data_IF_391045690655
#
_entry.id   IF_391045690655
#
_cell.length_a   1.000
_cell.length_b   1.000
_cell.length_c   1.000
_cell.angle_alpha   90.00
_cell.angle_beta   90.00
_cell.angle_gamma   90.00
#
_symmetry.space_group_name_H-M   'P 1'
#
loop_
_entity.id
_entity.type
_entity.pdbx_description
1 polymer ?
#
# COMPACT_ATOMS: atom_id res chain seq x y z
N UNK A 1 -7.44 -16.67 3.52
CA UNK A 1 -6.17 -17.05 4.81
C UNK A 1 -6.33 -15.90 6.27
N UNK A 2 -6.37 -14.93 5.82
CA UNK A 2 -5.95 -13.72 7.35
C UNK A 2 -7.12 -13.60 8.19
N UNK A 3 -8.56 -14.43 7.96
CA UNK A 3 -9.56 -14.43 8.33
C UNK A 3 -9.99 -14.84 9.77
N UNK A 4 -9.05 -16.35 10.05
CA UNK A 4 -8.42 -16.79 11.53
C UNK A 4 -7.66 -16.16 12.39
N UNK A 5 -6.70 -15.48 11.59
CA UNK A 5 -5.90 -14.22 12.38
C UNK A 5 -6.21 -13.14 13.03
N UNK A 6 -7.21 -12.02 12.13
CA UNK A 6 -7.94 -11.09 12.50
C UNK A 6 -9.48 -11.41 12.84
N UNK A 7 -9.89 -12.58 13.01
CA UNK A 7 -10.65 -12.96 14.49
C UNK A 7 -10.24 -13.21 15.75
N UNK A 8 -8.69 -13.41 16.24
CA UNK A 8 -8.22 -14.53 17.46
C UNK A 8 -8.29 -12.82 18.13
N UNK A 9 -8.51 -12.84 19.43
CA UNK A 9 -9.31 -11.60 20.26
C UNK A 9 -7.99 -11.02 20.60
N UNK A 10 -6.61 -11.93 20.76
CA UNK A 10 -5.00 -11.16 21.59
C UNK A 10 -5.06 -10.06 20.21
N UNK A 11 -5.25 -10.54 19.29
CA UNK A 11 -4.61 -9.68 17.70
C UNK A 11 -5.70 -8.69 17.56
N UNK A 12 -6.73 -8.72 17.91
CA UNK A 12 -7.93 -7.25 17.81
C UNK A 12 -7.16 -6.78 18.55
N UNK A 13 -7.31 -7.19 20.04
CA UNK A 13 -6.18 -6.24 21.45
C UNK A 13 -4.96 -5.94 21.11
N UNK A 14 -4.45 -5.95 20.25
CA UNK A 14 -3.19 -5.86 20.04
C UNK A 14 -3.30 -4.64 19.11
N UNK A 15 -4.26 -5.18 18.00
CA UNK A 15 -4.53 -3.79 16.76
C UNK A 15 -5.51 -2.86 17.73
N UNK A 16 -5.65 -2.40 18.78
CA UNK A 16 -6.66 -1.70 19.42
C UNK A 16 -7.73 -1.44 19.13
N UNK A 17 -8.30 -2.72 18.49
CA UNK A 17 -9.98 -2.46 17.80
C UNK A 17 -11.07 -2.44 19.16
N UNK A 18 -11.63 -1.44 19.56
CA UNK A 18 -12.59 -2.14 20.12
C UNK A 18 -13.86 -2.96 19.66
N UNK A 19 -13.96 -4.14 20.24
CA UNK A 19 -15.22 -5.13 19.79
C UNK A 19 -16.28 -5.00 20.44
N UNK A 20 -16.92 -4.53 21.85
CA UNK A 20 -17.93 -4.02 21.93
C UNK A 20 -18.49 -3.60 21.03
N UNK A 21 -19.86 -4.55 20.92
CA UNK A 21 -21.11 -4.37 19.91
C UNK A 21 -20.59 -4.47 18.30
N UNK A 22 -19.08 -4.67 17.95
CA UNK A 22 -19.13 -5.34 16.51
C UNK A 22 -19.13 -6.43 16.14
N UNK A 23 -19.05 -6.96 14.99
CA UNK A 23 -19.61 -8.32 14.36
C UNK A 23 -18.21 -8.62 13.45
N UNK A 24 -18.05 -9.85 14.28
CA UNK A 24 -17.10 -10.99 13.92
C UNK A 24 -15.77 -10.34 12.75
N UNK A 25 -14.43 -10.04 12.08
CA UNK A 25 -14.11 -9.27 11.31
C UNK A 25 -14.54 -10.18 9.77
N UNK A 26 -14.84 -9.47 8.86
CA UNK A 26 -14.75 -10.28 7.78
C UNK A 26 -13.95 -9.14 6.46
N UNK A 27 -13.09 -10.08 5.82
CA UNK A 27 -12.46 -8.78 4.65
C UNK A 27 -13.74 -7.90 3.73
N UNK A 28 -14.64 -8.21 3.49
CA UNK A 28 -15.46 -7.49 2.94
C UNK A 28 -16.64 -7.31 3.58
N UNK A 29 -17.36 -6.41 4.05
CA UNK A 29 -19.14 -5.80 4.52
C UNK A 29 -19.83 -5.98 3.12
N UNK A 30 -20.67 -7.03 2.25
CA UNK A 30 -21.43 -7.19 2.02
C UNK A 30 -23.03 -5.93 1.89
N UNK A 31 -23.16 -5.96 2.95
CA UNK A 31 -24.33 -5.15 3.17
C UNK A 31 -23.94 -3.68 2.82
N UNK A 32 -23.10 -3.18 3.02
CA UNK A 32 -22.20 -2.20 3.08
C UNK A 32 -22.11 -1.87 1.63
N UNK A 33 -21.28 -3.15 0.87
CA UNK A 33 -21.50 -2.47 -0.71
C UNK A 33 -21.84 -2.59 -1.27
N UNK A 34 -23.67 -3.75 -1.19
CA UNK A 34 -24.67 -3.76 -1.68
C UNK A 34 -25.95 -2.19 -1.61
N UNK A 35 -25.43 -1.58 -0.49
CA UNK A 35 -25.66 -0.39 -0.06
C UNK A 35 -25.21 1.08 -0.15
N UNK A 36 -23.88 1.22 -1.44
CA UNK A 36 -22.84 1.83 -1.46
C UNK A 36 -23.66 2.62 -2.56
N UNK A 37 -23.63 3.70 -2.12
CA UNK A 37 -24.27 4.15 -3.21
C UNK A 37 -23.12 5.24 -3.95
N UNK A 38 -22.93 4.80 -5.60
CA UNK A 38 -21.87 5.53 -6.34
C UNK A 38 -22.39 7.03 -6.39
N UNK A 39 -21.46 8.22 -5.96
CA UNK A 39 -21.28 9.76 -6.31
C UNK A 39 -20.85 9.91 -7.12
N UNK A 40 -19.88 9.09 -8.05
CA UNK A 40 -19.01 9.58 -9.03
C UNK A 40 -18.98 8.33 -9.81
N UNK A 41 -18.77 8.75 -11.08
CA UNK A 41 -18.29 7.75 -12.24
C UNK A 41 -16.59 7.66 -12.15
N UNK A 42 -16.51 8.31 -12.14
CA UNK A 42 -15.08 8.41 -12.25
C UNK A 42 -13.85 8.94 -10.96
N UNK A 43 -12.70 9.50 -11.24
CA UNK A 43 -11.95 9.88 -9.83
C UNK A 43 -11.42 11.28 -10.59
N UNK A 44 -11.88 11.81 -11.59
CA UNK A 44 -11.33 13.04 -12.94
C UNK A 44 -12.27 14.28 -11.40
N UNK A 45 -12.70 14.23 -11.05
CA UNK A 45 -12.90 15.20 -9.99
C UNK A 45 -12.01 15.77 -8.77
N UNK A 46 -11.58 14.50 -8.29
CA UNK A 46 -11.17 14.16 -7.54
C UNK A 46 -9.36 14.83 -7.76
N UNK A 47 -9.27 14.05 -9.02
CA UNK A 47 -7.69 14.48 -9.25
C UNK A 47 -7.68 16.24 -9.61
N UNK A 48 -8.83 16.76 -9.89
CA UNK A 48 -8.45 18.22 -10.05
C UNK A 48 -8.90 19.03 -8.80
N UNK A 49 -9.49 18.02 -7.95
CA UNK A 49 -9.64 18.86 -6.34
C UNK A 49 -8.14 18.92 -5.60
N UNK A 50 -7.39 17.59 -6.48
CA UNK A 50 -5.89 17.36 -5.80
C UNK A 50 -4.87 18.53 -6.54
N UNK A 51 -4.99 18.39 -7.72
CA UNK A 51 -4.37 19.53 -9.05
C UNK A 51 -4.35 20.89 -8.43
N UNK A 52 -5.48 21.40 -8.00
CA UNK A 52 -5.77 22.37 -7.36
C UNK A 52 -5.12 23.32 -5.98
N UNK A 53 -4.31 22.37 -5.14
CA UNK A 53 -4.44 22.24 -3.91
C UNK A 53 -2.66 21.74 -4.08
N UNK A 54 -1.88 21.25 -5.11
CA UNK A 54 -0.35 21.02 -5.24
C UNK A 54 0.34 22.47 -5.31
N UNK A 55 1.36 22.39 -4.74
CA UNK A 55 2.42 23.53 -4.55
C UNK A 55 3.74 23.08 -5.18
N UNK A 56 4.76 23.91 -5.75
CA UNK A 56 5.66 23.55 -6.44
C UNK A 56 6.65 23.05 -5.10
N UNK A 57 6.55 23.76 -3.81
CA UNK A 57 7.28 23.13 -2.70
C UNK A 57 6.97 22.03 -2.13
N UNK A 58 5.78 21.35 -2.66
CA UNK A 58 5.16 20.32 -2.13
C UNK A 58 4.94 19.20 -2.68
N UNK A 59 5.20 18.90 -3.94
CA UNK A 59 5.12 18.26 -5.07
C UNK A 59 4.00 17.10 -4.63
N UNK A 60 3.54 16.36 -5.41
CA UNK A 60 2.96 15.35 -5.42
C UNK A 60 2.66 13.69 -6.55
N UNK A 61 3.65 13.01 -6.22
CA UNK A 61 4.04 11.73 -6.86
C UNK A 61 2.93 10.39 -6.76
N UNK A 62 2.15 10.45 -8.14
CA UNK A 62 0.91 8.79 -8.11
C UNK A 62 1.96 7.80 -8.54
N UNK A 63 1.83 7.00 -8.20
CA UNK A 63 2.37 5.45 -9.03
C UNK A 63 0.81 4.72 -8.87
N UNK A 64 0.39 4.38 -10.19
CA UNK A 64 -0.89 3.73 -10.47
C UNK A 64 -0.23 2.29 -11.27
N UNK A 65 -0.41 1.34 -10.81
CA UNK A 65 -0.21 0.26 -10.76
C UNK A 65 -0.80 -0.86 -11.44
N UNK A 66 -1.13 -1.75 -12.69
CA UNK A 66 -1.60 -2.46 -13.00
C UNK A 66 -1.56 -3.99 -13.22
N UNK A 67 -1.81 -5.03 -13.01
CA UNK A 67 -2.05 -6.42 -13.03
C UNK A 67 -2.63 -6.59 -14.51
N UNK A 68 -1.47 -7.02 -15.94
CA UNK A 68 -1.94 -7.12 -17.10
C UNK A 68 -2.81 -8.33 -17.12
N UNK A 69 -2.95 -9.06 -16.70
CA UNK A 69 -3.96 -10.40 -16.67
C UNK A 69 -5.37 -9.87 -15.50
N UNK A 70 -5.46 -8.61 -15.31
CA UNK A 70 -6.42 -8.25 -14.24
C UNK A 70 -7.38 -7.82 -15.02
N UNK A 71 -9.06 -8.76 -15.19
CA UNK A 71 -10.08 -8.39 -15.59
C UNK A 71 -11.27 -7.37 -15.20
N UNK A 72 -11.07 -7.47 -13.79
CA UNK A 72 -12.14 -6.27 -12.84
C UNK A 72 -11.57 -5.08 -12.91
N UNK A 73 -10.30 -4.87 -12.57
CA UNK A 73 -10.01 -3.29 -12.95
C UNK A 73 -8.41 -3.67 -14.12
N UNK A 74 -9.13 -3.49 -14.86
CA UNK A 74 -8.08 -4.20 -16.52
C UNK A 74 -6.94 -3.12 -16.02
N UNK A 75 -6.04 -3.34 -16.57
CA UNK A 75 -4.49 -1.79 -16.82
C UNK A 75 -5.14 -0.92 -18.11
N UNK A 76 -6.16 -1.56 -19.53
CA UNK A 76 -6.54 -0.43 -20.29
C UNK A 76 -8.00 0.36 -19.72
N UNK A 77 -8.25 0.37 -18.65
CA UNK A 77 -9.18 1.46 -18.14
C UNK A 77 -8.32 2.19 -17.38
N UNK A 78 -7.55 1.37 -16.73
CA UNK A 78 -6.41 2.90 -15.64
C UNK A 78 -6.06 3.53 -17.26
N UNK A 79 -5.39 2.67 -17.60
CA UNK A 79 -4.10 3.66 -19.10
C UNK A 79 -5.25 4.93 -19.37
N UNK A 80 -6.45 4.39 -20.16
CA UNK A 80 -7.35 4.80 -20.95
C UNK A 80 -7.73 6.69 -19.74
N UNK A 81 -8.32 6.62 -18.86
CA UNK A 81 -8.97 7.46 -17.98
C UNK A 81 -7.58 8.17 -17.70
N UNK A 82 -6.38 7.91 -17.51
CA UNK A 82 -5.19 8.63 -17.39
C UNK A 82 -5.09 9.20 -18.56
N UNK A 83 -5.05 9.12 -19.44
CA UNK A 83 -5.19 9.75 -21.01
C UNK A 83 -5.80 10.53 -20.69
N UNK A 84 -7.46 10.41 -20.87
CA UNK A 84 -8.33 11.26 -20.72
C UNK A 84 -7.98 12.87 -20.25
N UNK A 85 -7.94 12.08 -18.43
CA UNK A 85 -7.22 13.61 -17.29
C UNK A 85 -6.32 14.25 -17.88
N UNK A 86 -5.63 13.84 -18.82
CA UNK A 86 -4.31 14.33 -19.06
C UNK A 86 -4.72 15.13 -20.29
N UNK A 87 -5.34 14.88 -21.37
CA UNK A 87 -5.76 15.24 -22.71
C UNK A 87 -7.10 16.35 -22.58
N UNK A 88 -8.51 15.96 -21.88
CA UNK A 88 -9.31 16.41 -21.25
C UNK A 88 -9.26 18.37 -21.51
N UNK A 89 -8.36 18.26 -20.66
CA UNK A 89 -8.12 20.51 -20.17
C UNK A 89 -6.85 20.68 -20.61
N UNK A 90 -5.77 19.30 -21.12
CA UNK A 90 -4.61 19.81 -21.49
C UNK A 90 -3.76 20.14 -20.55
N UNK A 91 -4.15 19.91 -18.97
CA UNK A 91 -3.58 20.43 -18.04
C UNK A 91 -1.90 19.69 -17.74
N UNK A 92 -1.91 18.59 -18.38
CA UNK A 92 -0.88 17.68 -18.54
C UNK A 92 0.43 17.21 -19.44
N UNK A 93 1.63 17.45 -19.45
CA UNK A 93 2.15 17.03 -20.56
C UNK A 93 2.57 15.34 -20.36
N UNK A 94 2.03 14.88 -21.43
CA UNK A 94 2.05 13.90 -21.82
C UNK A 94 3.46 13.07 -21.98
N UNK A 95 3.89 12.04 -21.51
CA UNK A 95 5.11 11.19 -21.95
C UNK A 95 5.00 10.06 -22.77
N UNK A 96 5.95 9.68 -23.52
CA UNK A 96 6.04 8.59 -23.75
C UNK A 96 6.04 7.34 -23.25
N UNK A 97 5.08 6.34 -23.92
CA UNK A 97 4.44 5.13 -23.36
C UNK A 97 6.46 4.11 -23.78
N UNK A 98 6.70 3.65 -22.82
CA UNK A 98 7.80 2.78 -22.53
C UNK A 98 8.06 1.75 -21.84
N UNK A 99 8.99 0.74 -22.60
CA UNK A 99 8.88 -0.51 -21.69
C UNK A 99 9.77 -0.06 -20.48
N UNK A 100 9.28 -1.13 -19.17
CA UNK A 100 10.45 -1.39 -18.10
C UNK A 100 10.47 -2.25 -17.82
N UNK A 101 11.77 -2.39 -16.82
CA UNK A 101 12.63 -4.01 -16.93
C UNK A 101 12.30 -4.45 -15.14
N UNK A 102 12.56 -5.61 -15.14
CA UNK A 102 12.71 -6.48 -13.92
C UNK A 102 13.65 -7.50 -14.47
N UNK A 103 15.03 -7.29 -13.68
CA UNK A 103 15.60 -8.65 -14.20
C UNK A 103 15.92 -8.60 -15.79
N UNK A 104 15.25 -8.49 -16.51
CA UNK A 104 15.20 -9.19 -17.91
C UNK A 104 14.32 -7.92 -18.61
N UNK A 105 14.27 -7.90 -19.81
CA UNK A 105 13.58 -7.08 -20.74
C UNK A 105 12.43 -7.70 -20.72
N UNK A 106 11.34 -7.21 -20.35
CA UNK A 106 9.69 -7.27 -19.80
C UNK A 106 9.34 -6.46 -21.11
N UNK A 107 7.66 -6.93 -21.06
CA UNK A 107 6.94 -6.68 -22.00
C UNK A 107 5.92 -5.58 -20.57
N UNK A 108 5.96 -5.33 -19.81
CA UNK A 108 6.07 -4.01 -18.93
C UNK A 108 6.10 -3.03 -19.39
N UNK A 109 5.04 -2.01 -19.37
CA UNK A 109 4.78 -0.67 -19.71
C UNK A 109 4.78 0.36 -18.71
N UNK A 110 5.71 1.59 -18.86
CA UNK A 110 5.67 3.08 -18.12
C UNK A 110 4.71 4.06 -19.02
N UNK A 111 4.48 5.05 -18.51
CA UNK A 111 4.09 5.98 -19.07
C UNK A 111 4.04 7.43 -18.17
N UNK A 112 4.93 8.17 -18.22
CA UNK A 112 4.58 9.32 -17.10
C UNK A 112 3.98 10.68 -17.89
N UNK A 113 2.96 11.51 -16.72
CA UNK A 113 2.46 12.58 -16.91
C UNK A 113 2.49 13.62 -15.93
N UNK A 114 2.94 14.71 -16.25
CA UNK A 114 3.45 15.97 -15.46
C UNK A 114 2.68 17.28 -15.16
N UNK A 115 1.72 17.38 -14.30
CA UNK A 115 0.88 18.39 -13.93
C UNK A 115 1.89 19.91 -14.03
N UNK A 116 1.60 20.97 -14.78
CA UNK A 116 2.09 21.93 -13.96
C UNK A 116 3.60 22.12 -13.61
N UNK A 117 5.03 21.20 -15.00
CA UNK A 117 6.13 21.42 -14.92
C UNK A 117 6.39 20.35 -13.52
N UNK A 118 5.69 19.46 -12.84
CA UNK A 118 5.74 18.37 -12.11
C UNK A 118 5.42 18.91 -10.63
N UNK A 119 4.47 19.76 -10.48
CA UNK A 119 3.85 19.98 -9.16
C UNK A 119 2.92 18.63 -8.55
N UNK A 120 2.56 18.15 -10.13
CA UNK A 120 2.25 16.50 -9.74
C UNK A 120 2.58 15.45 -11.08
N UNK A 121 2.73 14.62 -10.62
CA UNK A 121 3.40 13.50 -11.51
C UNK A 121 2.75 12.10 -11.41
N UNK A 122 2.40 11.76 -12.44
CA UNK A 122 1.57 10.22 -12.18
C UNK A 122 2.32 9.43 -13.02
N UNK A 123 2.56 8.50 -12.57
CA UNK A 123 3.76 7.19 -13.39
C UNK A 123 2.36 6.15 -13.21
N UNK A 124 1.54 5.76 -14.64
CA UNK A 124 1.02 4.68 -15.15
C UNK A 124 2.05 3.28 -15.64
N UNK A 125 1.95 2.41 -14.79
CA UNK A 125 2.47 0.88 -15.01
C UNK A 125 1.64 -0.21 -15.30
N UNK A 126 2.29 -0.92 -15.83
CA UNK A 126 1.56 -2.12 -15.94
C UNK A 126 2.99 -3.17 -15.65
N UNK A 127 2.41 -4.21 -14.82
CA UNK A 127 3.07 -5.54 -14.22
C UNK A 127 2.92 -6.86 -15.07
N UNK A 128 3.56 -7.43 -15.97
CA UNK A 128 3.42 -8.30 -16.97
C UNK A 128 3.18 -9.62 -16.09
N UNK A 129 2.14 -10.53 -16.13
CA UNK A 129 1.48 -11.63 -15.41
C UNK A 129 1.13 -11.67 -14.08
N UNK A 130 0.72 -10.22 -13.34
CA UNK A 130 0.02 -9.97 -12.11
C UNK A 130 -1.45 -9.97 -12.60
N UNK A 131 -2.69 -10.00 -11.73
CA UNK A 131 -3.77 -10.03 -11.97
C UNK A 131 -4.23 -8.87 -11.13
N UNK A 132 -5.20 -8.47 -10.06
CA UNK A 132 -5.65 -7.61 -9.34
C UNK A 132 -4.76 -7.46 -8.23
N UNK A 133 -4.19 -8.67 -7.28
CA UNK A 133 -3.11 -8.53 -6.45
C UNK A 133 -2.04 -8.69 -6.63
N UNK A 134 -1.61 -7.17 -7.34
CA UNK A 134 -0.28 -7.00 -8.18
C UNK A 134 0.88 -7.75 -7.46
N UNK A 135 1.03 -7.31 -6.10
CA UNK A 135 2.25 -7.55 -5.29
C UNK A 135 2.23 -9.33 -4.49
N UNK A 136 0.68 -9.72 -4.83
CA UNK A 136 0.65 -11.31 -4.67
C UNK A 136 1.16 -12.14 -5.37
N UNK A 137 0.90 -11.82 -6.84
CA UNK A 137 1.17 -12.21 -7.85
C UNK A 137 2.88 -12.22 -8.46
N UNK A 138 3.38 -10.76 -8.11
CA UNK A 138 4.33 -10.37 -9.03
C UNK A 138 5.25 -9.46 -8.12
N UNK A 139 5.91 -10.33 -6.78
CA UNK A 139 6.24 -9.08 -5.33
C UNK A 139 7.76 -8.58 -6.23
N UNK A 140 8.76 -9.33 -6.41
CA UNK A 140 9.87 -8.44 -7.02
C UNK A 140 9.64 -7.62 -7.54
N UNK A 141 8.19 -7.88 -8.97
CA UNK A 141 9.00 -6.66 -10.08
C UNK A 141 8.20 -4.82 -9.31
N UNK A 142 7.01 -5.21 -8.59
CA UNK A 142 6.47 -3.88 -7.56
C UNK A 142 6.99 -3.61 -6.80
N UNK A 143 7.99 -4.09 -6.21
CA UNK A 143 9.47 -3.67 -5.10
C UNK A 143 10.38 -2.78 -5.54
N UNK A 144 10.54 -3.73 -6.82
CA UNK A 144 11.49 -2.29 -7.50
C UNK A 144 10.64 -1.01 -8.05
N UNK A 145 9.30 -1.28 -8.12
CA UNK A 145 8.62 0.16 -9.15
C UNK A 145 8.59 1.11 -7.94
N UNK A 146 7.87 0.49 -6.90
CA UNK A 146 8.13 0.89 -5.32
C UNK A 146 9.31 1.69 -4.92
N UNK A 147 10.45 1.02 -4.89
CA UNK A 147 11.37 1.81 -4.17
C UNK A 147 11.90 2.72 -5.63
N UNK A 148 12.02 2.82 -6.65
CA UNK A 148 12.67 3.52 -7.60
C UNK A 148 11.44 4.73 -7.72
N UNK A 149 10.34 4.16 -7.53
CA UNK A 149 9.13 5.48 -7.17
C UNK A 149 9.54 6.15 -5.85
N UNK A 150 9.66 5.67 -4.86
CA UNK A 150 9.67 6.61 -3.62
C UNK A 150 11.05 7.78 -3.82
N UNK A 151 12.41 6.95 -4.57
CA UNK A 151 13.47 7.39 -4.35
C UNK A 151 13.69 7.71 -5.93
N UNK A 152 12.38 8.61 -6.44
CA UNK A 152 13.02 9.40 -8.25
C UNK A 152 13.66 8.92 -9.22
N UNK A 153 13.92 7.42 -8.77
CA UNK A 153 14.91 6.66 -9.99
C UNK A 153 13.82 6.24 -11.05
N UNK A 154 14.85 5.45 -12.11
CA UNK A 154 14.75 5.04 -13.14
C UNK A 154 13.20 3.74 -12.54
N UNK A 155 12.50 4.00 -13.07
CA UNK A 155 11.23 2.39 -12.77
C UNK A 155 12.32 1.01 -12.75
N UNK A 156 13.66 0.91 -14.18
CA UNK A 156 13.68 -0.19 -14.46
C UNK A 156 15.31 -0.26 -13.63
N UNK A 157 15.09 0.35 -12.60
CA UNK A 157 16.50 0.42 -11.79
C UNK A 157 16.42 -0.68 -10.84
N UNK A 158 17.41 -1.75 -11.04
CA UNK A 158 17.33 -3.38 -10.52
C UNK A 158 17.28 -3.19 -9.50
N UNK A 159 16.62 -3.46 -8.37
CA UNK A 159 17.30 -3.66 -6.85
C UNK A 159 18.40 -4.59 -6.21
N UNK A 160 18.72 -4.51 -5.37
CA UNK A 160 20.30 -4.65 -4.68
C UNK A 160 19.50 -5.75 -4.13
N UNK A 161 19.66 -7.07 -4.42
CA UNK A 161 19.36 -8.56 -3.80
C UNK A 161 19.53 -8.20 -2.12
N UNK A 162 20.25 -7.58 -1.47
CA UNK A 162 21.23 -6.93 -0.04
C UNK A 162 19.44 -6.31 0.55
N UNK A 163 18.28 -5.70 0.36
CA UNK A 163 17.38 -5.25 0.25
C UNK A 163 16.36 -6.07 0.71
N UNK A 164 16.00 -7.20 0.43
CA UNK A 164 14.92 -8.60 0.30
C UNK A 164 15.63 -9.47 0.91
N UNK A 165 16.64 -9.09 2.18
CA UNK A 165 17.04 -9.89 3.23
C UNK A 165 15.97 -10.20 4.42
N UNK A 166 15.68 -11.20 4.46
CA UNK A 166 14.89 -11.52 5.54
C UNK A 166 15.48 -11.30 7.25
N UNK A 167 14.72 -10.81 8.34
CA UNK A 167 15.09 -10.68 9.52
C UNK A 167 15.60 -11.87 10.19
N UNK A 168 16.59 -11.91 11.30
CA UNK A 168 16.86 -12.85 11.78
C UNK A 168 15.80 -13.27 12.96
N UNK A 169 15.75 -14.76 13.05
CA UNK A 169 14.66 -15.37 14.03
C UNK A 169 14.62 -14.50 15.62
N UNK A 170 13.17 -14.98 16.26
CA UNK A 170 13.04 -14.16 16.83
C UNK A 170 14.00 -14.43 18.18
N UNK A 171 14.36 -13.23 18.82
CA UNK A 171 15.17 -12.66 20.14
C UNK A 171 13.79 -12.27 21.24
N UNK A 172 14.10 -12.87 22.74
CA UNK A 172 12.73 -12.73 23.57
C UNK A 172 12.61 -11.54 23.88
N UNK A 173 11.31 -11.45 23.86
CA UNK A 173 10.07 -9.93 24.34
C UNK A 173 10.78 -9.47 26.12
N UNK A 174 10.43 -8.93 26.20
CA UNK A 174 10.52 -8.41 27.68
C UNK A 174 8.83 -7.36 27.87
N UNK A 175 7.79 -7.90 28.64
CA UNK A 175 6.83 -6.71 29.23
C UNK A 175 7.23 -5.18 29.32
N UNK A 176 6.11 -4.64 29.04
CA UNK A 176 6.59 -3.25 28.32
C UNK A 176 5.08 -2.46 29.14
N UNK A 177 5.64 -1.47 30.19
CA UNK A 177 4.77 -0.64 30.72
C UNK A 177 3.63 0.31 30.11
N UNK A 178 2.60 0.47 30.76
CA UNK A 178 1.44 1.32 30.10
C UNK A 178 1.96 2.95 30.17
N UNK A 179 1.60 3.15 28.71
CA UNK A 179 2.64 4.44 28.50
C UNK A 179 1.40 5.94 28.68
N UNK A 180 1.67 7.28 28.33
CA UNK A 180 1.08 8.36 28.75
C UNK A 180 0.98 9.02 27.12
N UNK A 181 1.38 9.04 26.12
CA UNK A 181 1.15 10.11 24.99
C UNK A 181 0.85 9.02 23.99
N UNK A 182 -0.46 9.65 23.08
CA UNK A 182 -1.15 9.37 21.85
C UNK A 182 -0.13 8.16 21.08
N UNK A 183 0.90 8.90 20.40
CA UNK A 183 2.16 7.69 19.90
C UNK A 183 1.88 6.10 20.18
N UNK A 184 2.23 6.02 21.85
CA UNK A 184 2.78 5.60 22.47
C UNK A 184 1.23 4.51 22.94
N UNK A 185 0.30 5.44 22.70
CA UNK A 185 -1.23 4.34 23.09
C UNK A 185 -1.60 3.62 21.72
N UNK A 186 -1.53 4.18 20.74
CA UNK A 186 -1.41 3.56 19.50
C UNK A 186 -0.38 2.42 19.19
N UNK A 187 0.71 2.55 19.72
CA UNK A 187 2.09 1.83 18.98
C UNK A 187 1.70 0.05 19.13
N UNK A 188 1.97 -0.94 18.88
CA UNK A 188 1.43 -1.95 18.78
C UNK A 188 3.26 -2.48 19.10
N UNK A 189 3.00 -3.30 20.41
CA UNK A 189 4.38 -3.73 21.06
C UNK A 189 4.57 -5.09 20.50
N UNK A 190 3.95 -5.97 21.60
CA UNK A 190 3.79 -7.33 20.73
C UNK A 190 2.47 -7.39 19.67
N UNK A 191 2.83 -8.11 18.34
CA UNK A 191 1.06 -8.78 17.65
C UNK A 191 1.50 -10.05 17.92
N UNK A 192 0.71 -10.45 18.18
CA UNK A 192 -0.02 -11.85 18.57
C UNK A 192 1.18 -13.13 17.12
N UNK A 193 1.69 -13.92 17.55
CA UNK A 193 1.65 -15.08 16.42
C UNK A 193 2.86 -14.67 15.13
N UNK A 194 3.67 -13.43 15.20
CA UNK A 194 4.66 -12.81 14.89
C UNK A 194 6.21 -14.26 15.28
N UNK A 195 6.43 -14.98 13.87
CA UNK A 195 7.46 -15.72 14.08
C UNK A 195 9.38 -15.27 13.80
N UNK A 196 9.11 -13.98 13.80
CA UNK A 196 10.30 -13.26 13.66
C UNK A 196 10.52 -11.79 14.64
N UNK A 197 11.41 -11.38 14.62
CA UNK A 197 11.42 -10.01 15.54
C UNK A 197 11.38 -8.73 14.10
N UNK A 198 10.54 -8.14 14.35
CA UNK A 198 10.40 -6.72 13.46
C UNK A 198 11.24 -5.85 14.09
N UNK A 199 11.93 -5.23 12.89
CA UNK A 199 13.25 -4.14 13.55
C UNK A 199 12.64 -2.40 13.12
N UNK A 200 11.08 -1.99 12.91
CA UNK A 200 10.53 -1.56 12.69
C UNK A 200 9.32 -1.22 14.31
N UNK A 201 9.21 -0.49 13.93
CA UNK A 201 7.84 0.08 14.77
C UNK A 201 6.35 0.05 14.38
N UNK A 202 5.79 -0.20 14.55
CA UNK A 202 4.46 -0.72 13.78
C UNK A 202 3.07 0.23 14.85
N UNK A 203 1.81 0.90 14.75
CA UNK A 203 0.99 1.32 15.33
C UNK A 203 -0.16 1.05 14.41
N UNK A 204 -1.29 1.34 15.28
CA UNK A 204 -2.50 1.20 15.04
C UNK A 204 -3.70 1.68 15.87
N UNK A 205 -4.88 2.67 15.40
CA UNK A 205 -5.86 3.49 16.08
C UNK A 205 -6.93 3.67 15.53
N UNK A 206 -7.41 4.73 15.91
CA UNK A 206 -8.39 5.51 15.11
C UNK A 206 -8.05 6.76 14.57
N UNK A 207 -8.67 7.31 13.26
CA UNK A 207 -8.44 8.43 13.02
C UNK A 207 -9.83 8.89 12.88
N UNK A 208 -9.92 10.10 13.72
CA UNK A 208 -10.79 10.85 14.12
C UNK A 208 -11.30 11.73 12.47
N UNK A 209 -12.07 11.62 11.71
CA UNK A 209 -12.33 12.91 10.32
C UNK A 209 -13.64 12.99 9.93
N UNK A 210 -13.60 13.80 8.46
CA UNK A 210 -14.74 13.84 7.49
C UNK A 210 -16.02 12.07 8.31
N UNK A 211 -14.61 10.75 8.32
CA UNK A 211 -15.31 9.80 8.12
C UNK A 211 -14.26 8.91 9.18
N UNK A 212 -14.86 8.49 10.52
CA UNK A 212 -14.16 7.59 11.67
C UNK A 212 -13.40 6.42 10.87
N UNK A 213 -12.18 5.80 11.06
CA UNK A 213 -11.48 4.70 10.50
C UNK A 213 -10.53 4.31 11.29
N UNK A 214 -10.14 3.08 10.83
CA UNK A 214 -9.46 2.26 12.07
C UNK A 214 -7.82 2.86 10.92
N UNK A 215 -6.55 2.85 11.48
CA UNK A 215 -5.74 2.67 10.37
C UNK A 215 -4.14 1.93 10.99
N UNK A 216 -3.34 1.36 10.11
CA UNK A 216 -2.36 0.57 10.31
C UNK A 216 -1.26 1.34 9.75
N UNK A 217 0.20 1.58 10.53
CA UNK A 217 1.24 2.39 10.04
C UNK A 217 2.31 1.65 10.55
N UNK A 218 3.10 1.90 9.62
CA UNK A 218 4.64 1.06 9.88
C UNK A 218 5.53 1.88 9.84
N UNK A 219 6.71 2.00 10.34
CA UNK A 219 7.83 2.41 9.93
C UNK A 219 8.74 2.22 8.94
N UNK A 220 9.54 3.00 8.30
CA UNK A 220 10.56 2.11 7.63
C UNK A 220 11.73 1.16 8.36
N UNK A 221 11.87 0.07 7.92
CA UNK A 221 13.76 -0.92 8.54
C UNK A 221 14.41 0.13 8.42
N UNK A 222 14.71 1.25 7.51
CA UNK A 222 16.00 2.26 7.38
C UNK A 222 15.46 3.41 7.24
N UNK A 223 16.08 4.37 7.32
CA UNK A 223 16.24 5.93 6.79
C UNK A 223 15.01 6.58 7.56
N UNK A 224 15.13 6.35 8.52
CA UNK A 224 13.44 7.00 9.59
C UNK A 224 13.59 8.04 9.44
N UNK A 225 14.50 8.90 9.51
CA UNK A 225 14.54 10.59 9.54
C UNK A 225 14.42 11.00 8.05
N UNK A 226 14.52 9.99 7.43
CA UNK A 226 14.20 11.25 6.01
C UNK A 226 13.42 10.40 4.97
N UNK A 227 12.69 9.18 5.37
CA UNK A 227 11.36 8.50 4.60
C UNK A 227 10.54 8.99 4.28
N UNK A 228 9.66 9.17 2.98
CA UNK A 228 8.49 9.88 2.97
C UNK A 228 7.89 8.84 3.56
N UNK A 229 6.39 9.84 3.23
CA UNK A 229 5.23 9.01 3.89
C UNK A 229 4.38 8.01 2.65
N UNK A 230 4.52 7.37 2.20
CA UNK A 230 3.61 5.85 1.54
C UNK A 230 2.70 6.09 1.44
N UNK A 231 1.38 7.14 1.08
CA UNK A 231 0.26 6.30 1.24
C UNK A 231 -0.20 5.47 0.34
N UNK A 232 -0.84 4.46 0.91
CA UNK A 232 -1.01 3.37 -0.08
C UNK A 232 -2.39 3.09 -0.05
N UNK A 233 -3.68 2.99 -1.00
CA UNK A 233 -5.30 2.94 -0.93
C UNK A 233 -5.24 1.92 -1.71
N UNK A 234 -6.13 0.82 -0.89
CA UNK A 234 -6.35 -0.40 -1.78
C UNK A 234 -7.61 -0.66 -1.59
N UNK A 235 -8.94 -1.58 -1.54
CA UNK A 235 -10.31 -2.61 -1.46
C UNK A 235 -11.39 -1.05 -2.12
N UNK A 236 -11.78 -1.18 -2.11
CA UNK A 236 -13.78 -1.49 -2.26
C UNK A 236 -14.51 -1.27 -1.65
N UNK A 237 -15.91 -0.59 -2.38
CA UNK A 237 -16.32 -0.60 -1.06
C UNK A 237 -17.27 -1.47 -0.05
N UNK A 238 -17.18 -1.28 1.56
CA UNK A 238 -17.11 -2.30 2.30
C UNK A 238 -16.00 -3.48 2.71
N UNK A 239 -14.94 -3.17 1.70
CA UNK A 239 -13.67 -3.79 1.94
C UNK A 239 -12.64 -3.42 2.86
N UNK A 240 -11.76 -4.26 3.84
CA UNK A 240 -10.65 -3.58 4.55
C UNK A 240 -8.94 -3.74 4.36
N UNK A 241 -8.74 -2.21 4.23
CA UNK A 241 -7.23 -2.91 3.75
C UNK A 241 -6.33 -3.62 4.36
N UNK A 242 -6.36 -4.32 5.84
CA UNK A 242 -6.19 -4.80 6.23
C UNK A 242 -5.96 -6.34 5.94
N UNK A 243 -6.98 -6.73 4.57
CA UNK A 243 -6.90 -8.04 3.92
C UNK A 243 -5.10 -7.74 3.00
N UNK A 244 -5.30 -6.41 2.31
CA UNK A 244 -4.41 -6.25 1.56
C UNK A 244 -2.65 -6.13 2.48
N UNK A 245 -3.22 -5.31 3.69
CA UNK A 245 -2.12 -5.35 4.77
C UNK A 245 -1.02 -6.57 4.60
N UNK A 246 -2.13 -7.66 4.96
CA UNK A 246 -1.37 -9.39 4.94
C UNK A 246 -1.02 -10.22 4.08
N UNK A 247 -1.58 -9.55 2.74
CA UNK A 247 -1.21 -10.17 1.45
C UNK A 247 -0.45 -9.72 0.38
N UNK A 248 0.03 -8.66 0.58
CA UNK A 248 0.55 -7.62 -0.39
C UNK A 248 1.88 -6.73 -0.08
N UNK A 249 1.14 -5.48 0.35
CA UNK A 249 2.82 -4.36 0.70
C UNK A 249 3.26 -4.61 2.02
N UNK A 250 2.21 -5.03 3.00
CA UNK A 250 2.08 -5.22 4.70
C UNK A 250 3.32 -5.84 4.62
N UNK A 251 4.12 -5.44 5.95
CA UNK A 251 5.40 -6.46 6.70
C UNK A 251 5.13 -7.53 6.98
N UNK A 252 3.72 -8.38 6.72
CA UNK A 252 3.93 -9.69 7.33
C UNK A 252 2.99 -10.01 6.57
N UNK A 253 3.32 -11.72 6.20
CA UNK A 253 2.13 -12.72 5.33
C UNK A 253 1.27 -13.61 6.93
N UNK A 254 0.41 -13.88 6.42
CA UNK A 254 -0.27 -15.22 7.42
C UNK A 254 -0.26 -16.74 7.28
N UNK A 255 0.15 -17.52 7.90
CA UNK A 255 1.09 -19.07 7.63
C UNK A 255 0.07 -19.59 7.45
N UNK A 256 0.20 -20.87 6.80
CA UNK A 256 -1.06 -21.68 6.27
C UNK A 256 -1.71 -22.23 7.74
N UNK A 257 -1.17 -21.96 8.73
CA UNK A 257 -1.76 -22.26 10.14
C UNK A 257 -3.09 -21.15 10.39
N UNK A 258 -2.96 -19.92 9.64
CA UNK A 258 -3.94 -19.58 9.31
C UNK A 258 -3.88 -17.80 11.04
N UNK A 259 -3.03 -18.63 11.66
CA UNK A 259 -3.33 -18.10 13.36
C UNK A 259 -1.57 -17.32 13.67
N UNK A 260 -0.44 -17.54 12.40
CA UNK A 260 0.90 -17.10 12.66
C UNK A 260 1.26 -16.41 11.92
N UNK A 261 2.10 -15.17 12.07
CA UNK A 261 2.69 -14.55 10.72
C UNK A 261 4.02 -14.87 10.51
N UNK A 262 4.30 -14.48 9.39
CA UNK A 262 5.91 -14.68 9.10
C UNK A 262 6.14 -13.30 7.99
N UNK A 263 7.84 -12.82 8.09
CA UNK A 263 7.94 -12.12 7.53
C UNK A 263 8.01 -11.76 6.04
N UNK A 264 6.99 -10.64 5.42
CA UNK A 264 7.16 -10.21 4.20
C UNK A 264 8.37 -10.04 3.33
N UNK A 265 9.31 -10.43 2.63
CA UNK A 265 10.45 -10.15 1.95
C UNK A 265 10.77 -8.97 1.53
N UNK A 266 9.55 -8.61 0.63
CA UNK A 266 8.84 -7.72 -0.03
C UNK A 266 7.88 -6.60 0.50
N UNK A 267 8.07 -6.44 1.93
CA UNK A 267 6.81 -5.09 2.13
C UNK A 267 7.41 -4.14 1.38
N UNK A 268 6.57 -3.42 1.86
CA UNK A 268 6.74 -1.62 1.38
C UNK A 268 7.78 -1.11 2.95
N UNK A 269 7.87 -1.93 4.57
CA UNK A 269 8.66 -1.27 4.94
C UNK A 269 10.21 -1.21 4.56
N UNK A 270 10.68 -2.04 3.49
CA UNK A 270 12.02 -2.36 3.07
C UNK A 270 12.12 -1.65 1.86
N UNK A 271 11.70 -0.92 1.80
CA UNK A 271 11.77 0.55 0.72
C UNK A 271 12.95 1.78 1.35
N UNK A 272 14.50 1.37 1.30
CA UNK A 272 14.80 2.25 2.10
C UNK A 272 15.05 3.99 1.12
N UNK A 273 15.43 5.10 1.60
CA UNK A 273 15.97 6.37 0.75
C UNK A 273 17.68 5.77 0.76
#
# INVERSE_FOLDING_TARGET
MALNYLRNASVIKALHVDIEGLPAWSGCNDVMNNNYVQQYFDTTPVFHSIFSRVSPSQPLKFLIYNGDVDMVCNFLGDQWFIENLANADGIMKVGQRQPWNYTHPSENKHQQYKFDNGKATLNVITVKGAGHMVAMDRPGPILQALYNFVNDADISTTLNASIIKPSSALKSVSEIQNPVIKEEQDKIWDLPGLTYTPTFAQYSGYVNGAVDGNYMFTEPQFDLDNAPVLLWLTGGPGCSGLGALLTEHGPFQVNPDGTTLFENPYSGTKLPL
#
